data_IF_447791644184
#
_entry.id   IF_447791644184
#
_cell.length_a   1.000
_cell.length_b   1.000
_cell.length_c   1.000
_cell.angle_alpha   90.00
_cell.angle_beta   90.00
_cell.angle_gamma   90.00
#
_symmetry.space_group_name_H-M   'P 1'
#
loop_
_entity.id
_entity.type
_entity.pdbx_description
1 polymer ?
#
# COMPACT_ATOMS: atom_id res chain seq x y z
N UNK A 1 35.78 -63.19 -18.67
CA UNK A 1 36.61 -63.42 -17.47
C UNK A 1 37.28 -62.21 -16.96
N UNK A 2 36.55 -60.84 -16.57
CA UNK A 2 34.91 -60.61 -15.56
C UNK A 2 35.44 -59.36 -14.64
N UNK A 3 34.39 -58.78 -15.23
CA UNK A 3 32.80 -58.73 -14.60
C UNK A 3 33.01 -58.18 -13.01
N UNK A 4 32.27 -57.71 -12.65
CA UNK A 4 31.85 -56.67 -11.22
C UNK A 4 32.62 -55.24 -10.76
N UNK A 5 31.81 -54.62 -10.07
CA UNK A 5 30.17 -54.42 -9.68
C UNK A 5 29.73 -53.00 -9.62
N UNK A 6 28.41 -52.90 -10.14
CA UNK A 6 27.67 -51.48 -9.74
C UNK A 6 27.78 -50.85 -8.00
N UNK A 7 27.77 -49.68 -7.51
CA UNK A 7 27.27 -49.18 -6.83
C UNK A 7 26.22 -48.39 -7.32
N UNK A 8 25.26 -47.95 -7.16
CA UNK A 8 23.87 -47.12 -7.51
C UNK A 8 23.51 -46.24 -6.03
N UNK A 9 23.79 -45.27 -6.38
CA UNK A 9 23.49 -44.48 -4.36
C UNK A 9 22.54 -44.13 -5.09
N UNK A 10 21.15 -44.44 -4.59
CA UNK A 10 19.82 -43.91 -4.02
C UNK A 10 20.18 -42.91 -2.76
N UNK A 11 19.53 -41.97 -2.98
CA UNK A 11 19.44 -40.93 -1.73
C UNK A 11 18.12 -41.03 -1.47
N UNK A 12 18.03 -41.83 0.08
CA UNK A 12 16.74 -41.72 1.13
C UNK A 12 15.82 -40.92 0.61
N UNK A 13 14.68 -40.60 0.35
CA UNK A 13 13.34 -39.67 0.84
C UNK A 13 12.67 -40.78 1.86
N UNK A 14 13.10 -39.87 3.41
CA UNK A 14 12.24 -39.99 4.40
C UNK A 14 12.06 -38.78 5.25
N UNK A 15 10.72 -38.09 5.34
CA UNK A 15 10.76 -37.28 6.23
C UNK A 15 9.05 -36.23 6.22
N UNK A 16 8.17 -35.79 6.85
CA UNK A 16 6.87 -35.93 6.33
C UNK A 16 6.47 -34.43 6.59
N UNK A 17 5.72 -34.03 5.11
CA UNK A 17 5.28 -32.76 4.66
C UNK A 17 3.76 -32.62 3.98
N UNK A 18 3.21 -33.28 4.96
CA UNK A 18 1.53 -33.47 4.34
C UNK A 18 0.79 -33.12 5.80
N UNK A 19 1.07 -33.35 6.69
CA UNK A 19 -0.36 -33.17 8.10
C UNK A 19 -0.23 -31.74 8.83
N UNK A 20 0.88 -30.80 7.98
CA UNK A 20 0.26 -29.31 8.84
C UNK A 20 -0.33 -28.64 7.93
N UNK A 21 -0.88 -28.43 6.54
CA UNK A 21 -1.84 -27.96 6.17
C UNK A 21 -2.94 -27.86 6.11
N UNK A 22 -3.32 -29.14 6.43
CA UNK A 22 -5.01 -29.44 7.54
C UNK A 22 -5.32 -28.90 8.46
N UNK A 23 -4.30 -28.53 9.41
CA UNK A 23 -4.13 -27.76 10.80
C UNK A 23 -4.50 -26.47 10.54
N UNK A 24 -3.57 -26.09 9.20
CA UNK A 24 -3.64 -24.43 9.36
C UNK A 24 -5.19 -24.07 8.57
N UNK A 25 -5.76 -24.90 7.79
CA UNK A 25 -6.70 -24.41 7.08
C UNK A 25 -8.46 -24.92 8.16
N UNK A 26 -8.24 -25.51 9.52
CA UNK A 26 -9.00 -25.59 10.36
C UNK A 26 -9.13 -24.74 10.93
N UNK A 27 -7.79 -24.30 11.28
CA UNK A 27 -7.87 -22.61 11.86
C UNK A 27 -7.95 -21.27 11.77
N UNK A 28 -7.96 -21.66 9.84
CA UNK A 28 -8.75 -20.10 9.46
C UNK A 28 -10.64 -20.87 9.45
N UNK A 29 -10.96 -21.45 9.35
CA UNK A 29 -11.71 -21.66 9.55
C UNK A 29 -12.81 -21.33 10.69
N UNK A 30 -12.08 -21.55 11.56
CA UNK A 30 -12.76 -21.42 13.43
C UNK A 30 -12.20 -19.71 13.68
N UNK A 31 -11.67 -18.91 12.86
CA UNK A 31 -11.56 -17.33 13.27
C UNK A 31 -12.43 -16.92 12.43
N UNK A 32 -12.86 -17.46 11.46
CA UNK A 32 -13.44 -17.00 10.20
C UNK A 32 -15.61 -16.52 11.10
N UNK A 33 -15.61 -18.00 11.91
CA UNK A 33 -17.19 -17.83 12.55
C UNK A 33 -17.26 -17.25 13.87
N UNK A 34 -15.95 -16.82 14.37
CA UNK A 34 -16.10 -15.99 15.59
C UNK A 34 -15.93 -14.84 15.37
N UNK A 35 -15.58 -13.97 13.96
CA UNK A 35 -15.61 -12.81 13.57
C UNK A 35 -17.00 -12.10 13.35
N UNK A 36 -17.85 -13.48 12.73
CA UNK A 36 -18.79 -13.18 12.21
C UNK A 36 -20.02 -12.50 13.47
N UNK A 37 -19.63 -13.45 14.36
CA UNK A 37 -20.79 -13.54 15.95
C UNK A 37 -20.47 -12.23 16.39
N UNK A 38 -19.21 -12.19 16.89
CA UNK A 38 -18.62 -10.56 17.39
C UNK A 38 -19.45 -9.24 16.38
N UNK A 39 -19.33 -9.48 15.10
CA UNK A 39 -20.09 -8.42 14.56
C UNK A 39 -21.58 -8.01 14.45
N UNK A 40 -22.45 -9.20 15.15
CA UNK A 40 -23.67 -9.41 15.40
C UNK A 40 -24.04 -8.94 16.83
N UNK A 41 -22.94 -8.73 17.59
CA UNK A 41 -23.24 -8.26 18.80
C UNK A 41 -23.02 -6.84 19.17
N UNK A 42 -22.04 -6.09 18.11
CA UNK A 42 -22.15 -4.52 18.22
C UNK A 42 -23.37 -4.12 17.73
N UNK A 43 -24.34 -4.26 17.42
CA UNK A 43 -25.30 -3.90 16.80
C UNK A 43 -26.53 -3.33 17.34
N UNK A 44 -26.16 -3.86 18.46
CA UNK A 44 -27.58 -4.03 19.64
C UNK A 44 -27.96 -2.46 20.31
N UNK A 45 -26.88 -1.90 20.45
CA UNK A 45 -27.25 -0.28 21.24
C UNK A 45 -27.95 0.60 20.38
N UNK A 46 -27.81 0.53 19.16
CA UNK A 46 -28.23 1.79 18.16
C UNK A 46 -29.64 1.85 17.90
N UNK A 47 -30.31 1.12 18.69
CA UNK A 47 -32.24 1.43 18.20
C UNK A 47 -32.73 1.53 19.49
N UNK A 48 -32.29 1.82 20.87
CA UNK A 48 -32.65 2.38 21.69
C UNK A 48 -33.03 4.01 21.94
N UNK A 49 -31.88 4.80 21.14
CA UNK A 49 -31.46 6.25 21.22
C UNK A 49 -32.31 6.26 20.37
N UNK A 50 -32.87 6.10 19.40
CA UNK A 50 -33.90 6.69 18.03
C UNK A 50 -34.96 6.72 19.39
N UNK A 51 -35.70 5.88 20.01
CA UNK A 51 -36.87 6.18 20.48
C UNK A 51 -37.15 6.95 21.25
N UNK A 52 -35.97 7.36 22.27
CA UNK A 52 -35.94 8.50 23.48
C UNK A 52 -35.58 9.62 22.61
N UNK A 53 -35.52 9.97 21.64
CA UNK A 53 -35.64 11.19 21.12
C UNK A 53 -37.11 11.95 20.54
N UNK A 54 -37.44 10.81 19.87
CA UNK A 54 -38.90 10.95 19.48
C UNK A 54 -39.86 10.67 20.33
N UNK A 55 -39.90 10.56 21.82
CA UNK A 55 -40.83 10.78 22.64
C UNK A 55 -40.90 12.27 23.89
N UNK A 56 -39.49 13.05 23.52
CA UNK A 56 -39.90 14.15 24.56
C UNK A 56 -38.66 15.48 23.73
N UNK A 57 -39.58 16.16 22.59
CA UNK A 57 -38.63 17.09 22.38
C UNK A 57 -38.85 18.41 23.39
N UNK A 58 -37.71 18.98 23.06
CA UNK A 58 -36.98 19.82 23.83
C UNK A 58 -38.12 21.36 23.73
N UNK A 59 -38.81 21.75 24.92
CA UNK A 59 -39.89 22.72 24.83
C UNK A 59 -39.16 24.02 24.32
N UNK A 60 -39.96 24.48 23.34
CA UNK A 60 -39.32 25.80 23.34
C UNK A 60 -40.05 26.77 24.02
N UNK A 61 -39.17 27.64 24.40
CA UNK A 61 -39.24 29.20 25.09
C UNK A 61 -38.99 29.78 24.16
N UNK A 62 -39.60 31.07 24.63
CA UNK A 62 -40.14 32.07 23.64
C UNK A 62 -38.74 33.12 23.50
N UNK A 63 -39.03 34.27 22.65
CA UNK A 63 -37.78 35.70 22.38
C UNK A 63 -38.67 36.79 23.46
N UNK A 64 -37.98 37.83 24.06
CA UNK A 64 -38.39 38.58 24.32
C UNK A 64 -37.93 39.63 22.73
N UNK A 65 -38.56 40.64 22.61
CA UNK A 65 -38.86 41.59 21.14
C UNK A 65 -38.36 43.10 21.72
N UNK A 66 -37.69 43.35 20.37
CA UNK A 66 -37.55 44.71 20.22
C UNK A 66 -36.33 45.37 18.91
N UNK A 67 -37.01 46.20 17.95
CA UNK A 67 -36.16 46.55 17.05
C UNK A 67 -36.50 46.78 15.39
N UNK A 68 -37.93 47.90 15.94
CA UNK A 68 -38.47 47.98 14.24
C UNK A 68 -36.96 48.78 13.24
N UNK A 69 -37.45 48.93 12.08
CA UNK A 69 -36.97 49.34 10.94
C UNK A 69 -36.92 48.68 9.75
N UNK A 70 -38.54 49.21 9.14
CA UNK A 70 -39.15 50.02 8.06
C UNK A 70 -38.73 49.63 6.59
N UNK A 71 -39.29 48.84 5.60
CA UNK A 71 -39.82 49.19 4.41
C UNK A 71 -39.09 48.72 3.41
N UNK A 72 -39.65 47.94 2.53
CA UNK A 72 -40.45 48.37 1.50
C UNK A 72 -41.14 47.11 0.26
N UNK A 73 -42.51 47.15 0.09
CA UNK A 73 -42.81 46.33 -0.46
C UNK A 73 -42.76 46.51 -1.98
N UNK A 74 -42.22 45.87 -2.94
CA UNK A 74 -42.24 46.14 -4.25
C UNK A 74 -42.88 44.53 -5.01
N UNK A 75 -43.78 44.63 -5.20
CA UNK A 75 -44.78 43.15 -5.97
C UNK A 75 -44.68 43.63 -7.81
N UNK A 76 -44.13 43.03 -8.28
CA UNK A 76 -44.11 43.18 -9.73
C UNK A 76 -43.98 41.38 -10.37
N UNK A 77 -44.81 41.51 -11.25
CA UNK A 77 -45.40 40.20 -11.87
C UNK A 77 -44.66 40.16 -12.82
N UNK A 78 -44.54 38.87 -13.52
CA UNK A 78 -44.17 37.76 -14.59
C UNK A 78 -44.50 38.47 -16.11
N UNK A 79 -43.52 37.98 -17.27
CA UNK A 79 -43.64 37.57 -18.16
C UNK A 79 -42.15 37.43 -18.99
N UNK A 80 -42.03 35.83 -18.91
CA UNK A 80 -42.03 35.52 -20.04
C UNK A 80 -40.41 35.55 -20.72
N UNK A 81 -39.21 34.45 -20.49
CA UNK A 81 -38.69 33.81 -20.97
C UNK A 81 -38.26 32.25 -20.88
N UNK A 82 -39.59 31.39 -21.55
CA UNK A 82 -39.22 29.88 -21.23
C UNK A 82 -38.74 29.75 -22.72
N UNK A 83 -37.46 29.13 -22.32
CA UNK A 83 -36.70 28.22 -23.48
C UNK A 83 -34.91 28.59 -23.66
N UNK A 84 -34.55 28.05 -22.78
CA UNK A 84 -33.36 27.74 -22.42
C UNK A 84 -33.08 26.36 -20.95
N UNK A 85 -34.26 25.23 -20.97
CA UNK A 85 -33.58 24.43 -19.92
C UNK A 85 -33.38 22.96 -20.68
N UNK A 86 -32.43 22.65 -21.57
CA UNK A 86 -32.28 21.75 -21.90
C UNK A 86 -30.75 21.54 -22.32
N UNK A 87 -30.29 21.41 -21.63
CA UNK A 87 -28.99 20.95 -22.04
C UNK A 87 -27.47 21.29 -20.80
N UNK A 88 -27.95 20.69 -19.78
CA UNK A 88 -26.42 20.97 -19.18
C UNK A 88 -26.03 20.67 -17.55
N UNK A 89 -27.53 19.61 -17.35
CA UNK A 89 -27.37 18.93 -15.97
C UNK A 89 -26.68 17.49 -15.96
N UNK A 90 -26.19 16.80 -17.28
CA UNK A 90 -25.94 15.21 -17.24
C UNK A 90 -24.14 14.91 -17.52
N UNK A 91 -23.36 15.79 -17.71
CA UNK A 91 -22.56 15.32 -17.95
C UNK A 91 -21.10 15.25 -16.71
N UNK A 92 -21.58 15.46 -15.52
CA UNK A 92 -20.81 16.03 -14.37
C UNK A 92 -20.56 14.61 -13.74
N UNK A 93 -20.82 13.45 -13.97
CA UNK A 93 -21.16 11.52 -13.48
C UNK A 93 -20.25 10.85 -14.25
N UNK A 94 -18.94 11.23 -14.84
CA UNK A 94 -18.38 10.25 -15.27
C UNK A 94 -16.94 10.23 -14.79
N UNK A 95 -16.79 11.07 -14.63
CA UNK A 95 -14.72 11.37 -13.75
C UNK A 95 -14.30 10.29 -12.81
N UNK A 96 -15.24 9.61 -12.16
CA UNK A 96 -14.83 8.88 -10.77
C UNK A 96 -14.50 7.06 -11.05
N UNK A 97 -13.74 7.37 -12.23
CA UNK A 97 -13.83 5.99 -12.94
C UNK A 97 -11.95 5.58 -13.23
N UNK A 98 -11.26 6.35 -11.94
CA UNK A 98 -9.71 5.77 -11.81
C UNK A 98 -9.49 4.89 -10.49
N UNK A 99 -10.20 3.52 -11.34
CA UNK A 99 -9.75 2.49 -9.73
C UNK A 99 -8.49 2.18 -10.95
N UNK A 100 -7.60 1.96 -9.94
CA UNK A 100 -6.03 1.02 -10.28
C UNK A 100 -5.84 -0.16 -11.20
N UNK A 101 -6.13 0.29 -12.28
CA UNK A 101 -6.16 -0.75 -13.13
C UNK A 101 -4.89 -2.15 -13.61
N UNK A 102 -5.44 -2.89 -13.01
CA UNK A 102 -4.32 -4.15 -12.92
C UNK A 102 -4.61 -4.52 -14.43
N UNK A 103 -4.00 -5.35 -14.71
CA UNK A 103 -3.63 -5.69 -16.34
C UNK A 103 -3.20 -6.99 -16.29
N UNK A 104 -3.57 -7.86 -16.29
CA UNK A 104 -3.05 -9.57 -16.26
C UNK A 104 -2.67 -9.86 -17.47
N UNK A 105 -1.82 -10.33 -17.40
CA UNK A 105 -0.54 -11.01 -18.60
C UNK A 105 -1.38 -12.16 -19.01
N UNK A 106 -2.08 -11.99 -20.70
CA UNK A 106 -3.12 -13.15 -21.36
C UNK A 106 -1.71 -13.59 -21.58
N UNK A 107 -2.69 -15.03 -22.45
CA UNK A 107 -1.80 -16.35 -22.57
C UNK A 107 -0.85 -16.22 -24.01
N UNK A 108 -1.05 -15.06 -24.69
CA UNK A 108 -0.60 -14.99 -26.13
C UNK A 108 0.82 -14.38 -25.90
N UNK A 109 0.55 -13.35 -25.06
CA UNK A 109 1.88 -12.58 -24.90
C UNK A 109 2.21 -13.51 -23.45
N UNK A 110 1.93 -14.39 -22.53
CA UNK A 110 2.74 -15.11 -21.67
C UNK A 110 3.63 -16.09 -22.61
N UNK A 111 3.05 -16.87 -23.71
CA UNK A 111 3.79 -17.66 -24.44
C UNK A 111 5.31 -17.12 -25.46
N UNK A 112 4.72 -15.79 -25.75
CA UNK A 112 5.89 -14.75 -26.58
C UNK A 112 6.78 -14.32 -25.32
N UNK A 113 6.92 -14.03 -24.06
CA UNK A 113 7.63 -13.43 -23.50
C UNK A 113 8.72 -14.46 -22.63
N UNK A 114 10.05 -14.72 -23.32
CA UNK A 114 11.21 -15.55 -22.75
C UNK A 114 12.02 -14.81 -21.75
N UNK A 115 11.93 -13.56 -21.60
CA UNK A 115 13.15 -12.63 -21.34
C UNK A 115 12.55 -11.35 -20.87
N UNK A 116 12.60 -11.35 -19.59
CA UNK A 116 12.29 -9.99 -18.37
C UNK A 116 13.78 -8.77 -18.55
N UNK A 117 14.26 -7.58 -18.91
CA UNK A 117 14.98 -6.51 -18.28
C UNK A 117 14.47 -5.94 -17.63
N UNK A 118 14.94 -5.65 -15.88
CA UNK A 118 14.50 -4.87 -14.87
C UNK A 118 15.15 -3.74 -15.39
N UNK A 119 14.17 -2.22 -15.12
CA UNK A 119 15.22 -1.13 -15.30
C UNK A 119 15.74 -0.96 -14.22
N UNK A 120 16.57 -0.75 -14.24
CA UNK A 120 17.70 -0.18 -12.91
C UNK A 120 16.94 0.90 -12.43
N UNK A 121 16.27 1.54 -13.23
CA UNK A 121 15.93 3.25 -12.19
C UNK A 121 14.50 2.99 -11.56
N UNK A 122 14.52 2.83 -10.34
CA UNK A 122 13.31 2.24 -9.95
C UNK A 122 12.56 4.23 -9.23
N UNK A 123 11.54 4.14 -10.04
CA UNK A 123 11.13 5.78 -9.48
C UNK A 123 10.31 5.04 -8.45
N UNK A 124 10.88 6.57 -7.35
CA UNK A 124 10.52 6.55 -5.80
C UNK A 124 9.80 8.01 -5.70
N UNK A 125 8.87 7.76 -5.05
CA UNK A 125 7.99 9.26 -4.04
C UNK A 125 9.40 10.17 -3.55
N UNK A 126 9.23 11.42 -4.04
CA UNK A 126 10.33 11.89 -3.51
C UNK A 126 10.11 12.76 -2.06
N UNK A 127 9.38 12.29 -1.62
CA UNK A 127 8.31 12.18 -0.08
C UNK A 127 8.25 10.79 0.11
N UNK A 128 9.25 10.70 1.70
CA UNK A 128 8.70 9.41 2.61
C UNK A 128 7.54 9.81 3.49
N UNK A 129 6.45 8.75 3.35
CA UNK A 129 5.35 8.82 4.40
C UNK A 129 5.90 8.76 5.75
N UNK A 130 5.41 9.62 6.00
CA UNK A 130 5.37 8.79 8.08
C UNK A 130 4.46 9.45 8.91
N UNK A 131 4.07 9.26 9.91
CA UNK A 131 3.07 9.09 10.71
C UNK A 131 3.10 8.60 12.02
N UNK A 132 4.10 8.82 13.46
CA UNK A 132 4.47 8.60 14.73
C UNK A 132 3.79 9.30 15.20
N UNK A 133 3.88 8.71 16.36
CA UNK A 133 3.78 9.32 17.80
C UNK A 133 4.85 10.29 17.73
N UNK A 134 3.76 11.87 17.68
CA UNK A 134 4.58 13.14 17.97
C UNK A 134 5.80 13.28 16.71
N UNK A 135 5.60 14.93 16.50
CA UNK A 135 6.37 15.28 15.45
C UNK A 135 7.25 16.14 15.14
N UNK A 136 8.27 14.85 16.41
CA UNK A 136 9.54 15.66 16.93
C UNK A 136 10.46 14.93 16.16
N UNK A 137 10.45 13.72 15.61
CA UNK A 137 11.40 13.00 14.72
C UNK A 137 13.08 13.93 14.83
N UNK A 138 12.50 15.23 14.53
CA UNK A 138 13.60 16.37 14.35
C UNK A 138 14.68 16.64 15.26
N UNK A 139 14.40 16.28 16.62
CA UNK A 139 15.13 16.14 17.93
C UNK A 139 15.79 14.83 17.64
N UNK A 140 15.41 14.16 17.41
CA UNK A 140 15.58 12.35 17.69
C UNK A 140 16.97 12.22 16.72
N UNK A 141 16.52 12.76 15.42
CA UNK A 141 17.66 13.21 14.25
C UNK A 141 18.50 14.17 14.41
N UNK A 142 18.86 15.18 15.70
CA UNK A 142 19.13 16.38 15.76
C UNK A 142 21.02 15.56 15.35
N UNK A 143 21.07 16.81 15.01
CA UNK A 143 22.88 16.95 14.76
C UNK A 143 23.67 15.64 14.12
N UNK A 144 23.13 14.55 12.85
CA UNK A 144 23.66 13.96 11.93
C UNK A 144 24.61 15.02 11.11
N UNK A 145 25.61 15.22 11.50
CA UNK A 145 26.85 15.60 10.02
C UNK A 145 26.92 17.27 9.82
N UNK A 146 26.18 17.98 11.02
CA UNK A 146 26.79 19.48 10.52
C UNK A 146 25.35 20.05 9.78
N UNK A 147 24.29 18.95 9.58
CA UNK A 147 23.12 19.46 8.98
C UNK A 147 21.75 19.88 9.63
N UNK A 148 22.17 20.77 11.16
CA UNK A 148 21.10 20.54 12.21
C UNK A 148 20.17 21.52 11.79
N UNK A 149 20.35 22.73 11.27
CA UNK A 149 19.82 23.95 10.26
C UNK A 149 18.98 23.52 9.73
N UNK A 150 19.78 22.67 8.68
CA UNK A 150 18.82 21.90 7.60
C UNK A 150 18.27 21.00 7.40
N UNK A 151 18.05 19.95 8.81
CA UNK A 151 16.68 19.33 9.08
C UNK A 151 15.55 19.93 9.67
N UNK A 152 15.77 21.15 10.36
CA UNK A 152 15.02 21.86 11.22
C UNK A 152 13.63 22.58 10.26
N UNK A 153 14.03 22.22 8.87
CA UNK A 153 12.89 22.99 7.71
C UNK A 153 12.35 21.64 7.56
N UNK A 154 12.61 20.46 7.93
CA UNK A 154 12.22 19.12 6.82
C UNK A 154 10.94 18.22 7.66
N UNK A 155 10.26 18.06 6.76
CA UNK A 155 8.90 16.83 7.43
C UNK A 155 9.86 15.74 7.85
N UNK A 156 8.96 15.30 8.92
CA UNK A 156 9.43 14.32 9.79
C UNK A 156 9.94 12.89 8.80
N UNK A 157 9.09 12.54 8.00
CA UNK A 157 8.91 11.77 6.76
C UNK A 157 11.04 12.03 6.04
N UNK A 158 11.28 13.23 5.65
CA UNK A 158 12.33 13.61 5.08
C UNK A 158 13.41 13.65 5.73
N UNK A 159 13.32 13.46 6.96
CA UNK A 159 14.46 13.53 7.71
C UNK A 159 14.54 12.19 8.43
N UNK A 160 13.67 11.14 8.49
CA UNK A 160 13.83 9.96 8.40
C UNK A 160 14.45 8.97 7.02
N UNK A 161 14.23 9.69 6.22
CA UNK A 161 14.55 9.33 5.02
C UNK A 161 16.24 9.53 4.79
N UNK A 162 16.52 10.62 5.17
CA UNK A 162 18.01 11.23 5.25
C UNK A 162 18.90 10.93 5.70
N UNK A 163 18.00 10.56 7.48
CA UNK A 163 19.16 9.25 8.05
C UNK A 163 19.36 8.05 7.30
N UNK A 164 18.30 7.39 6.45
CA UNK A 164 18.40 6.29 5.83
C UNK A 164 19.41 6.02 5.26
N UNK A 165 19.26 7.19 4.16
CA UNK A 165 20.35 7.51 2.85
C UNK A 165 21.70 7.78 3.75
N UNK A 166 21.84 8.54 4.57
CA UNK A 166 23.22 8.54 5.15
C UNK A 166 23.95 7.44 5.89
N UNK A 167 22.87 6.58 6.21
CA UNK A 167 23.32 5.04 6.35
C UNK A 167 23.63 4.02 5.25
N UNK A 168 23.27 4.34 4.38
CA UNK A 168 23.47 4.12 2.49
C UNK A 168 22.30 2.92 2.70
N UNK A 169 21.07 3.34 3.32
CA UNK A 169 19.95 2.28 3.19
C UNK A 169 19.32 3.29 1.81
N UNK A 170 18.76 2.84 1.15
CA UNK A 170 18.22 3.48 -0.01
C UNK A 170 17.02 2.25 -0.26
N UNK A 171 15.48 2.69 -0.51
CA UNK A 171 14.33 2.17 -0.64
C UNK A 171 13.97 1.51 -2.33
N UNK A 172 14.64 2.19 -3.31
CA UNK A 172 14.90 1.84 -4.63
C UNK A 172 16.07 0.62 -4.64
N UNK A 173 17.04 0.37 -4.30
CA UNK A 173 18.02 -0.36 -3.72
C UNK A 173 17.05 -1.79 -3.06
N UNK A 174 16.42 -1.67 -2.32
CA UNK A 174 15.93 -2.78 -1.43
C UNK A 174 15.06 -3.38 -2.37
N UNK A 175 13.95 -2.23 -3.19
CA UNK A 175 12.85 -2.89 -3.68
C UNK A 175 13.36 -3.21 -5.21
N UNK A 176 14.53 -3.28 -5.61
CA UNK A 176 15.26 -3.28 -7.02
C UNK A 176 15.32 -5.26 -7.08
N UNK A 177 16.71 -5.00 -5.46
CA UNK A 177 16.95 -6.45 -5.13
C UNK A 177 15.95 -7.54 -4.83
N UNK A 178 14.77 -7.20 -4.20
CA UNK A 178 13.97 -8.02 -4.15
C UNK A 178 13.14 -8.47 -5.25
N UNK A 179 13.19 -7.42 -6.28
CA UNK A 179 12.41 -7.43 -7.19
C UNK A 179 13.18 -8.91 -8.54
N UNK A 180 14.41 -8.19 -8.19
CA UNK A 180 15.41 -9.17 -9.10
C UNK A 180 15.75 -11.24 -8.60
N UNK A 181 15.69 -11.19 -6.84
CA UNK A 181 15.24 -12.15 -5.99
C UNK A 181 14.34 -12.74 -6.48
N UNK A 182 13.13 -12.51 -6.33
CA UNK A 182 11.90 -12.41 -6.84
C UNK A 182 11.68 -13.66 -8.45
N UNK A 183 11.57 -12.55 -9.02
CA UNK A 183 12.38 -13.52 -10.45
C UNK A 183 12.92 -14.72 -10.47
N UNK A 184 14.45 -14.17 -10.02
CA UNK A 184 14.99 -15.57 -10.31
C UNK A 184 14.36 -16.67 -9.28
N UNK A 185 14.01 -16.62 -8.37
CA UNK A 185 13.26 -17.43 -7.57
C UNK A 185 11.61 -18.72 -8.57
N UNK A 186 10.89 -17.19 -8.65
CA UNK A 186 9.77 -17.74 -9.67
C UNK A 186 10.22 -18.73 -11.09
N UNK A 187 11.60 -18.72 -11.60
CA UNK A 187 11.95 -19.05 -13.09
C UNK A 187 10.65 -18.80 -14.04
N UNK A 188 9.65 -18.03 -13.78
CA UNK A 188 8.60 -17.73 -14.73
C UNK A 188 9.01 -17.38 -16.32
N UNK A 189 9.95 -16.02 -15.72
CA UNK A 189 10.96 -15.25 -16.87
C UNK A 189 12.47 -15.47 -17.02
N UNK A 190 13.35 -15.40 -17.97
CA UNK A 190 14.51 -15.48 -17.85
C UNK A 190 14.99 -13.67 -17.57
N UNK A 191 16.03 -13.64 -16.69
CA UNK A 191 16.43 -12.02 -16.48
C UNK A 191 17.36 -11.39 -17.57
N UNK A 192 17.42 -11.06 -17.91
CA UNK A 192 18.46 -10.12 -19.23
C UNK A 192 19.25 -9.32 -18.18
N UNK A 193 20.70 -9.01 -18.57
CA UNK A 193 21.81 -8.37 -17.83
C UNK A 193 21.39 -7.14 -18.44
N UNK A 194 20.85 -6.70 -19.44
CA UNK A 194 21.26 -5.48 -20.36
C UNK A 194 19.99 -5.38 -21.34
N UNK A 195 19.27 -4.31 -21.46
CA UNK A 195 18.61 -4.20 -22.02
C UNK A 195 18.58 -4.70 -23.68
N UNK A 196 17.68 -5.40 -24.21
CA UNK A 196 18.38 -6.31 -25.80
C UNK A 196 17.15 -6.10 -26.69
N UNK A 197 17.05 -6.64 -27.59
CA UNK A 197 16.17 -7.05 -29.24
C UNK A 197 15.28 -8.13 -28.37
N UNK A 198 13.85 -7.81 -28.64
CA UNK A 198 12.96 -9.08 -27.82
C UNK A 198 13.29 -9.40 -26.21
N UNK A 199 13.35 -8.28 -25.10
CA UNK A 199 13.54 -8.75 -23.95
C UNK A 199 12.19 -7.28 -24.08
N UNK A 200 11.26 -7.97 -22.78
CA UNK A 200 10.72 -7.42 -22.49
C UNK A 200 10.94 -5.65 -21.48
N UNK A 201 10.63 -4.84 -20.50
CA UNK A 201 11.05 -3.85 -19.96
C UNK A 201 9.73 -3.99 -18.74
N UNK A 202 10.51 -4.45 -17.41
CA UNK A 202 9.98 -4.16 -16.08
C UNK A 202 10.45 -2.80 -15.54
N UNK A 203 9.28 -2.01 -15.62
CA UNK A 203 9.33 -0.62 -15.07
C UNK A 203 8.86 -0.85 -13.16
N UNK A 204 9.35 -0.55 -12.30
CA UNK A 204 9.27 -0.85 -11.03
C UNK A 204 8.65 0.95 -10.27
N UNK A 205 7.99 1.14 -10.17
CA UNK A 205 7.53 2.52 -9.57
C UNK A 205 6.60 2.20 -7.99
N UNK A 206 7.31 2.95 -6.77
CA UNK A 206 7.35 3.17 -5.78
C UNK A 206 6.48 4.19 -5.27
N UNK A 207 5.29 4.82 -5.40
CA UNK A 207 4.36 5.88 -5.02
C UNK A 207 4.34 5.84 -3.34
N UNK A 208 4.36 5.31 -2.78
CA UNK A 208 4.36 5.27 -1.38
C UNK A 208 5.14 4.74 -0.64
N UNK A 209 6.37 5.09 0.53
CA UNK A 209 6.91 4.21 1.03
C UNK A 209 7.25 4.96 2.00
N UNK A 210 7.32 4.61 3.52
CA UNK A 210 8.11 4.68 4.52
C UNK A 210 7.37 4.22 6.04
N UNK A 211 7.06 4.89 6.89
CA UNK A 211 6.39 4.21 8.16
C UNK A 211 5.48 4.83 8.59
N UNK A 212 4.47 3.76 9.63
CA UNK A 212 3.32 4.09 10.48
C UNK A 212 3.28 3.82 11.71
N UNK A 213 2.17 4.30 12.59
CA UNK A 213 1.79 3.48 13.88
C UNK A 213 0.47 2.69 12.62
N UNK A 214 0.84 1.38 13.48
CA UNK A 214 -0.48 0.21 12.83
C UNK A 214 -1.54 0.83 13.81
N UNK A 215 -1.85 0.90 14.74
CA UNK A 215 -3.02 1.54 15.83
C UNK A 215 -2.65 2.86 16.78
N UNK A 216 -3.53 3.50 16.65
CA UNK A 216 -3.13 5.18 17.13
C UNK A 216 -2.73 5.48 18.06
N UNK A 217 -2.65 4.74 19.11
CA UNK A 217 -1.37 4.75 20.81
C UNK A 217 -0.72 4.45 20.06
N UNK A 218 0.20 3.67 19.28
CA UNK A 218 1.21 3.20 19.57
C UNK A 218 2.43 3.93 19.15
N UNK A 219 3.40 3.49 19.79
CA UNK A 219 4.60 4.24 19.63
C UNK A 219 5.54 3.39 18.55
N UNK A 220 5.39 2.16 18.39
CA UNK A 220 5.57 1.24 17.25
C UNK A 220 5.36 1.95 15.54
N UNK A 221 6.56 1.72 15.30
CA UNK A 221 6.36 1.64 13.59
C UNK A 221 6.69 0.77 12.79
N UNK A 222 5.64 0.32 11.73
CA UNK A 222 5.60 0.16 10.83
C UNK A 222 5.55 0.07 9.23
N UNK A 223 6.33 -0.64 8.40
CA UNK A 223 6.50 -0.36 7.37
C UNK A 223 4.93 -0.03 6.29
N UNK A 224 5.13 0.92 5.56
CA UNK A 224 3.63 1.16 4.47
C UNK A 224 4.35 1.94 3.20
N UNK A 225 4.54 0.98 2.51
CA UNK A 225 4.64 0.84 0.86
C UNK A 225 3.86 0.59 -0.07
N UNK A 226 4.12 1.04 -0.95
CA UNK A 226 3.21 0.41 -2.45
C UNK A 226 4.30 0.51 -3.61
N UNK A 227 4.00 -0.84 -4.50
CA UNK A 227 5.09 -0.64 -5.71
C UNK A 227 3.87 -0.90 -6.77
N UNK A 228 4.45 -0.35 -7.98
CA UNK A 228 3.49 -1.21 -9.17
C UNK A 228 4.51 -1.09 -10.10
N UNK A 229 4.06 -2.41 -11.27
CA UNK A 229 4.74 -2.81 -11.76
C UNK A 229 4.13 -3.09 -13.17
N UNK A 230 5.15 -2.54 -14.39
CA UNK A 230 4.53 -2.69 -15.60
C UNK A 230 5.29 -2.89 -16.46
N UNK A 231 4.80 -4.27 -17.13
CA UNK A 231 5.98 -4.86 -18.29
C UNK A 231 5.40 -4.54 -19.52
N UNK A 232 6.56 -4.04 -19.98
CA UNK A 232 6.19 -3.58 -21.74
C UNK A 232 6.69 -4.72 -22.58
N UNK A 233 6.23 -4.97 -23.56
CA UNK A 233 7.28 -6.02 -24.73
C UNK A 233 8.20 -5.08 -25.73
N UNK A 234 8.78 -5.90 -26.34
CA UNK A 234 9.49 -5.26 -27.38
C UNK A 234 9.51 -4.12 -28.27
N UNK A 235 7.73 -3.71 -28.03
CA UNK A 235 7.24 -3.14 -29.17
C UNK A 235 6.40 -1.89 -28.45
N UNK A 236 7.15 -1.96 -27.32
CA UNK A 236 6.71 -1.11 -26.38
C UNK A 236 4.68 -0.95 -25.40
N UNK A 237 4.23 -1.97 -25.96
CA UNK A 237 3.27 -2.72 -25.80
C UNK A 237 3.29 -2.78 -24.33
N UNK A 238 2.17 -2.24 -23.50
CA UNK A 238 1.64 -3.19 -21.87
C UNK A 238 1.45 -4.07 -22.11
N UNK A 239 2.25 -5.31 -21.49
CA UNK A 239 1.64 -6.78 -21.37
C UNK A 239 0.91 -7.21 -20.12
N UNK A 240 1.67 -6.29 -19.09
CA UNK A 240 1.23 -6.82 -17.94
C UNK A 240 1.72 -5.55 -16.97
N UNK A 241 0.18 -4.81 -16.13
CA UNK A 241 0.32 -4.32 -14.92
C UNK A 241 -0.08 -4.44 -13.82
N UNK A 242 0.75 -4.26 -12.74
CA UNK A 242 -0.55 -4.94 -11.45
C UNK A 242 0.64 -3.97 -10.37
N UNK A 243 -0.34 -3.69 -9.20
CA UNK A 243 -0.19 -3.05 -7.98
C UNK A 243 -0.10 -3.44 -6.68
N UNK A 244 0.36 -3.59 -5.70
CA UNK A 244 -0.15 -3.62 -4.02
C UNK A 244 0.84 -3.10 -3.24
N UNK A 245 0.51 -2.75 -2.44
CA UNK A 245 0.77 -2.33 -0.99
C UNK A 245 0.41 -3.04 0.70
N UNK A 246 1.71 -3.01 0.88
CA UNK A 246 1.58 -3.18 2.55
C UNK A 246 0.51 -1.96 3.39
N UNK A 247 -0.07 -1.84 4.21
CA UNK A 247 -0.51 -1.66 5.03
C UNK A 247 -0.24 -1.50 6.63
N UNK A 248 -0.42 -0.20 6.95
CA UNK A 248 0.24 -0.38 8.82
C UNK A 248 -0.87 -1.64 9.28
N UNK A 249 -1.88 -1.33 9.13
CA UNK A 249 -2.90 -2.66 9.84
C UNK A 249 -2.22 -3.65 9.16
N UNK A 250 -2.17 -4.67 9.94
CA UNK A 250 -2.15 -6.07 9.81
C UNK A 250 -0.67 -6.31 8.62
N UNK A 251 -0.12 -5.65 9.45
CA UNK A 251 1.82 -5.69 8.24
C UNK A 251 2.49 -6.30 9.27
N UNK A 252 3.04 -7.42 7.95
CA UNK A 252 4.05 -8.35 8.17
C UNK A 252 5.34 -8.01 8.41
N UNK A 253 5.99 -6.85 9.13
CA UNK A 253 6.82 -6.51 9.95
C UNK A 253 6.69 -6.08 11.23
N UNK A 254 7.82 -6.61 11.68
CA UNK A 254 7.62 -6.47 13.49
C UNK A 254 7.82 -4.69 13.44
N UNK A 255 7.17 -4.20 14.13
CA UNK A 255 7.28 -2.84 14.38
C UNK A 255 8.32 -2.32 15.47
N UNK A 256 8.71 -1.11 15.17
CA UNK A 256 10.34 -0.42 16.18
C UNK A 256 9.68 0.37 16.54
N UNK A 257 10.29 1.02 18.05
CA UNK A 257 9.97 2.58 18.28
C UNK A 257 10.90 3.58 16.99
N UNK A 258 11.22 4.68 17.33
CA UNK A 258 11.97 5.38 16.43
C UNK A 258 13.29 5.21 16.92
N UNK A 259 13.06 5.11 18.17
CA UNK A 259 14.66 5.40 18.89
C UNK A 259 15.84 3.93 18.42
N UNK A 260 14.88 2.52 18.56
CA UNK A 260 15.11 1.52 17.96
C UNK A 260 15.92 1.71 16.95
N UNK A 261 15.28 2.22 15.32
CA UNK A 261 15.48 2.29 14.09
C UNK A 261 16.81 3.65 14.33
N UNK A 262 16.83 4.29 14.86
CA UNK A 262 18.17 5.37 15.31
C UNK A 262 19.05 4.36 15.97
N UNK A 263 19.30 3.52 17.14
CA UNK A 263 20.13 3.07 17.16
C UNK A 263 20.28 1.59 16.59
N UNK A 264 19.46 1.36 16.10
CA UNK A 264 20.13 0.22 14.39
C UNK A 264 19.13 0.75 13.08
N UNK A 265 20.06 1.06 12.55
CA UNK A 265 19.18 1.80 11.01
C UNK A 265 19.42 0.19 10.33
N UNK A 266 20.04 -1.13 10.72
CA UNK A 266 19.07 -2.30 9.64
C UNK A 266 18.01 -2.62 9.57
N UNK A 267 17.47 -1.82 10.95
CA UNK A 267 16.34 -2.32 11.27
C UNK A 267 15.35 -1.48 10.27
N UNK A 268 15.25 -0.34 9.48
CA UNK A 268 15.41 0.17 8.54
C UNK A 268 15.07 -0.55 7.05
N UNK A 269 16.23 -0.68 6.73
CA UNK A 269 16.71 -1.81 5.81
C UNK A 269 15.48 -2.86 5.61
N UNK A 270 15.72 -4.23 6.92
CA UNK A 270 14.67 -4.96 6.94
C UNK A 270 13.06 -5.43 6.87
N UNK A 271 12.77 -3.83 7.50
CA UNK A 271 11.42 -3.51 7.54
C UNK A 271 10.67 -3.33 6.14
N UNK A 272 11.68 -2.84 5.42
CA UNK A 272 11.17 -2.19 4.02
C UNK A 272 11.93 -3.62 3.03
N UNK A 273 12.22 -4.52 3.44
CA UNK A 273 12.74 -5.78 2.84
C UNK A 273 11.52 -6.88 2.75
N UNK A 274 11.22 -6.86 4.35
CA UNK A 274 9.84 -7.63 4.54
C UNK A 274 8.50 -6.84 4.01
N UNK A 275 8.38 -6.02 3.74
CA UNK A 275 7.08 -5.22 3.02
C UNK A 275 7.69 -5.50 1.19
N UNK A 276 8.47 -5.02 1.02
CA UNK A 276 8.79 -5.67 -0.90
C UNK A 276 8.45 -7.05 -1.05
N UNK A 277 9.33 -7.57 -0.37
CA UNK A 277 9.15 -9.51 -0.83
C UNK A 277 7.94 -9.76 -0.65
N UNK A 278 7.09 -9.25 0.18
CA UNK A 278 5.92 -9.35 0.41
C UNK A 278 4.75 -8.73 -0.72
N UNK A 279 4.80 -7.83 -1.17
CA UNK A 279 4.84 -7.40 -2.25
C UNK A 279 4.61 -7.63 -3.80
N UNK A 280 6.01 -7.70 -3.59
CA UNK A 280 6.59 -8.49 -4.97
C UNK A 280 5.63 -9.85 -5.14
N UNK A 281 5.73 -10.26 -3.88
CA UNK A 281 5.63 -11.93 -4.21
C UNK A 281 3.87 -12.37 -4.81
N UNK A 282 3.20 -11.08 -4.19
CA UNK A 282 1.99 -11.28 -4.39
C UNK A 282 1.78 -10.93 -5.88
N UNK A 283 2.20 -9.61 -6.65
CA UNK A 283 2.90 -9.39 -7.57
C UNK A 283 3.03 -10.37 -8.57
N UNK A 284 4.31 -10.94 -8.07
CA UNK A 284 4.36 -12.13 -9.59
C UNK A 284 3.61 -13.21 -9.63
N UNK A 285 2.56 -13.82 -8.17
CA UNK A 285 1.75 -14.35 -8.21
C UNK A 285 0.77 -14.20 -9.50
N UNK A 286 0.59 -12.62 -10.00
CA UNK A 286 -0.29 -12.38 -11.01
C UNK A 286 0.32 -12.49 -12.54
N UNK A 287 1.68 -12.31 -12.34
CA UNK A 287 2.45 -12.68 -13.54
C UNK A 287 2.22 -14.42 -13.64
#
# INVERSE_FOLDING_TARGET
MDSHRCAAVRPAVSGPAFSGWLTYLKNWAAQSVIGFFRFRLALRPAREERERFRSNPPVSTAMPTSGRADILVQAGSLIGVSRLLVTGGCVFSLVLGGCATTQPLDDADRARLATVWINPDIEVSPQMYYMGAGSSVGFLFGAVGGLATALANMSPGEQFRSFAESKGISVDRVVREEAIRAFQASGKLKLAEAPGPGAATLVIKVPIYGFSIPHGFSSRLVPAMGIECTLTDAQGKTVWRARDSVAPLGNPAEGHTMEEYRANPALIEEAWRIAARKIIADLMATL
#
